data_IF_860172390795
#
_entry.id   IF_860172390795
#
_cell.length_a   1.000
_cell.length_b   1.000
_cell.length_c   1.000
_cell.angle_alpha   90.00
_cell.angle_beta   90.00
_cell.angle_gamma   90.00
#
_symmetry.space_group_name_H-M   'P 1'
#
loop_
_entity.id
_entity.type
_entity.pdbx_description
1 polymer ?
#
# COMPACT_ATOMS: atom_id res chain seq x y z
N UNK A 1 28.99 -26.56 14.71
CA UNK A 1 29.74 -25.91 13.63
C UNK A 1 28.37 -25.07 12.97
N UNK A 2 28.55 -23.75 13.25
CA UNK A 2 27.29 -22.86 12.58
C UNK A 2 27.25 -22.82 10.99
N UNK A 3 26.05 -22.82 10.46
CA UNK A 3 25.51 -22.42 8.98
C UNK A 3 25.39 -21.01 8.82
N UNK A 4 26.12 -20.87 7.64
CA UNK A 4 26.44 -19.65 7.04
C UNK A 4 25.19 -19.23 6.28
N UNK A 5 24.32 -17.89 6.72
CA UNK A 5 23.69 -17.72 5.83
C UNK A 5 24.08 -17.11 4.64
N UNK A 6 23.25 -17.37 3.46
CA UNK A 6 23.33 -16.58 2.38
C UNK A 6 22.33 -16.27 1.51
N UNK A 7 22.38 -15.08 1.04
CA UNK A 7 21.11 -14.56 0.31
C UNK A 7 21.00 -15.75 -1.27
N UNK A 8 20.50 -16.20 -1.83
CA UNK A 8 20.10 -17.25 -2.81
C UNK A 8 18.89 -16.59 -3.77
N UNK A 9 18.28 -15.40 -3.34
CA UNK A 9 17.42 -14.50 -4.37
C UNK A 9 17.09 -13.32 -3.24
N UNK A 10 16.77 -12.36 -4.09
CA UNK A 10 16.01 -10.80 -3.79
C UNK A 10 15.26 -10.11 -4.61
N UNK A 11 14.16 -9.84 -4.18
CA UNK A 11 13.30 -9.03 -4.92
C UNK A 11 12.47 -8.17 -4.24
N UNK A 12 11.14 -7.22 -4.91
CA UNK A 12 10.05 -6.53 -4.54
C UNK A 12 10.42 -5.33 -5.28
N UNK A 13 9.83 -3.96 -4.91
CA UNK A 13 9.30 -2.99 -5.31
C UNK A 13 9.32 -1.80 -4.57
N UNK A 14 10.11 -0.83 -4.98
CA UNK A 14 10.19 0.66 -4.59
C UNK A 14 9.80 1.69 -5.97
N UNK A 15 10.38 3.02 -5.50
CA UNK A 15 10.24 4.01 -6.53
C UNK A 15 11.27 3.64 -7.14
N UNK A 16 12.54 3.28 -7.63
CA UNK A 16 13.08 2.79 -8.62
C UNK A 16 12.71 1.93 -9.58
N UNK A 17 11.84 0.91 -8.96
CA UNK A 17 10.88 0.16 -9.85
C UNK A 17 11.13 -1.39 -8.94
N UNK A 18 11.32 -2.57 -9.64
CA UNK A 18 11.49 -3.96 -9.61
C UNK A 18 12.71 -3.62 -8.73
N UNK A 19 12.89 -4.97 -7.84
CA UNK A 19 14.33 -4.97 -7.24
C UNK A 19 15.35 -6.20 -7.79
N UNK A 20 14.47 -6.94 -8.14
CA UNK A 20 15.12 -8.59 -8.79
C UNK A 20 15.86 -8.07 -9.88
N UNK A 21 17.22 -9.40 -10.14
CA UNK A 21 18.00 -8.81 -11.18
C UNK A 21 18.45 -7.19 -10.93
N UNK A 22 18.76 -6.86 -10.17
CA UNK A 22 19.16 -5.48 -10.10
C UNK A 22 18.93 -4.29 -10.94
N UNK A 23 17.38 -4.46 -11.09
CA UNK A 23 16.85 -3.10 -12.15
C UNK A 23 16.71 -2.22 -11.10
N UNK A 24 16.03 -2.39 -10.37
CA UNK A 24 15.77 -0.24 -9.15
C UNK A 24 17.09 -0.02 -9.25
N UNK A 25 18.13 -0.73 -9.04
CA UNK A 25 19.13 -0.24 -8.71
C UNK A 25 20.20 0.46 -9.83
N UNK A 26 19.92 -0.54 -11.22
CA UNK A 26 20.22 0.37 -12.50
C UNK A 26 19.58 1.86 -12.74
N UNK A 27 18.43 1.80 -12.39
CA UNK A 27 17.09 2.69 -12.13
C UNK A 27 18.10 4.22 -11.66
N UNK A 28 19.26 3.43 -10.76
CA UNK A 28 19.45 4.79 -9.57
C UNK A 28 20.79 5.43 -10.30
N UNK A 29 21.60 4.43 -11.06
CA UNK A 29 23.17 4.79 -11.65
C UNK A 29 23.05 4.37 -13.35
N UNK A 30 21.56 4.85 -13.94
CA UNK A 30 21.69 4.56 -15.12
C UNK A 30 22.65 5.88 -15.82
N UNK A 31 22.70 6.26 -15.46
CA UNK A 31 23.94 7.01 -16.23
C UNK A 31 25.14 6.84 -16.03
N UNK A 32 25.30 5.98 -15.36
CA UNK A 32 26.79 5.03 -15.46
C UNK A 32 26.59 3.40 -16.13
N UNK A 33 25.72 3.34 -16.54
CA UNK A 33 24.97 1.99 -17.60
C UNK A 33 25.36 2.36 -19.15
N UNK A 34 26.56 1.08 -18.87
CA UNK A 34 26.05 0.95 -21.25
C UNK A 34 25.05 1.06 -21.15
N UNK A 35 24.53 1.41 -22.65
CA UNK A 35 23.48 1.26 -23.53
C UNK A 35 22.51 0.36 -23.46
N UNK A 36 23.18 -0.57 -23.63
CA UNK A 36 22.47 -1.78 -23.21
C UNK A 36 21.52 -2.00 -22.37
N UNK A 37 22.28 -1.90 -21.32
CA UNK A 37 21.50 -2.63 -19.95
C UNK A 37 20.94 -1.49 -19.16
N UNK A 38 20.72 0.11 -19.45
CA UNK A 38 20.00 1.09 -19.36
C UNK A 38 18.98 0.89 -19.69
N UNK A 39 18.73 0.35 -21.63
CA UNK A 39 17.79 0.47 -22.05
C UNK A 39 16.86 -1.03 -22.46
N UNK A 40 17.48 -1.86 -21.34
CA UNK A 40 16.70 -3.30 -20.67
C UNK A 40 15.82 -2.59 -19.57
N UNK A 41 16.22 -1.62 -18.72
CA UNK A 41 15.55 -1.30 -17.72
C UNK A 41 14.71 -0.07 -17.87
N UNK A 42 15.00 0.79 -18.94
CA UNK A 42 13.61 1.53 -19.20
C UNK A 42 12.40 0.58 -19.82
N UNK A 43 12.58 -0.37 -20.38
CA UNK A 43 11.81 -0.97 -21.22
C UNK A 43 11.38 -1.70 -20.12
N UNK A 44 11.73 -2.64 -19.23
CA UNK A 44 11.27 -2.99 -18.03
C UNK A 44 10.39 -2.08 -17.67
N UNK A 45 10.76 -1.11 -17.27
CA UNK A 45 9.61 0.34 -16.68
C UNK A 45 8.90 0.75 -17.31
N UNK A 46 9.02 0.78 -18.44
CA UNK A 46 7.82 1.12 -19.62
C UNK A 46 6.89 0.39 -19.66
N UNK A 47 6.98 -1.00 -19.52
CA UNK A 47 6.10 -2.48 -19.31
C UNK A 47 5.28 -1.92 -17.98
N UNK A 48 6.21 -1.49 -17.01
CA UNK A 48 5.45 -1.68 -15.64
C UNK A 48 4.31 -0.40 -15.65
N UNK A 49 4.81 0.83 -16.32
CA UNK A 49 3.88 1.91 -16.21
C UNK A 49 2.95 1.89 -17.53
N UNK A 50 2.99 0.64 -18.20
CA UNK A 50 1.39 0.74 -19.24
C UNK A 50 1.78 1.54 -20.30
N UNK A 51 3.15 2.08 -20.10
CA UNK A 51 3.54 2.63 -21.72
C UNK A 51 3.98 2.12 -22.79
N UNK A 52 4.32 0.59 -22.72
CA UNK A 52 4.10 -0.51 -23.98
C UNK A 52 3.96 -1.64 -23.24
N UNK A 53 3.62 -2.20 -24.16
CA UNK A 53 2.80 -4.10 -24.29
C UNK A 53 3.92 -4.48 -24.26
N UNK A 54 4.15 -5.92 -23.90
CA UNK A 54 4.62 -6.87 -24.54
C UNK A 54 3.85 -8.33 -25.22
N UNK A 55 3.98 -8.18 -26.46
CA UNK A 55 2.97 -9.20 -27.05
C UNK A 55 4.11 -10.12 -28.10
N UNK A 56 4.04 -10.95 -28.31
CA UNK A 56 4.76 -12.15 -28.80
C UNK A 56 5.97 -12.27 -28.41
N UNK A 57 6.17 -11.46 -27.41
CA UNK A 57 7.84 -11.21 -27.16
C UNK A 57 8.57 -10.05 -27.57
N UNK A 58 7.96 -9.25 -28.11
CA UNK A 58 8.01 -7.87 -28.82
C UNK A 58 7.05 -7.02 -28.01
N UNK A 59 8.37 -5.85 -27.58
CA UNK A 59 7.75 -4.31 -27.31
C UNK A 59 6.92 -3.79 -28.41
N UNK A 60 5.75 -3.52 -28.05
CA UNK A 60 4.99 -2.93 -29.16
C UNK A 60 4.20 -1.77 -28.15
N UNK A 61 3.60 -0.31 -28.67
CA UNK A 61 2.97 0.48 -28.24
C UNK A 61 1.32 0.54 -28.25
N UNK A 62 1.07 1.40 -28.20
CA UNK A 62 -0.66 1.51 -27.79
C UNK A 62 -1.03 1.38 -29.05
N UNK A 63 -0.91 2.10 -30.50
CA UNK A 63 -1.05 1.69 -31.51
C UNK A 63 -0.77 0.32 -32.28
N UNK A 64 0.14 -0.39 -31.44
CA UNK A 64 0.39 -2.11 -31.66
C UNK A 64 2.07 -1.98 -32.69
N UNK A 65 2.49 -0.55 -32.65
CA UNK A 65 3.95 -0.13 -33.43
C UNK A 65 5.05 -0.88 -32.79
N UNK A 66 5.63 -2.31 -33.53
CA UNK A 66 6.99 -2.77 -32.32
C UNK A 66 7.70 -2.25 -32.35
N UNK A 67 8.22 -2.12 -31.42
CA UNK A 67 9.89 -0.91 -30.57
C UNK A 67 10.79 -1.55 -30.15
N UNK A 68 12.08 -1.30 -30.88
CA UNK A 68 13.09 -1.48 -30.32
C UNK A 68 13.40 -0.81 -29.18
N UNK A 69 14.34 -1.69 -28.06
CA UNK A 69 15.08 -0.62 -27.10
C UNK A 69 15.17 0.37 -26.68
N UNK A 70 16.10 0.58 -27.95
CA UNK A 70 16.37 2.24 -28.09
C UNK A 70 14.88 3.71 -28.36
N UNK A 71 14.49 2.50 -29.19
CA UNK A 71 13.24 3.35 -29.67
C UNK A 71 12.39 3.71 -28.62
N UNK A 72 12.37 2.57 -27.44
CA UNK A 72 11.58 2.99 -26.11
C UNK A 72 12.27 3.62 -25.07
N UNK A 73 13.68 3.68 -24.72
CA UNK A 73 14.49 5.50 -24.27
C UNK A 73 14.17 6.45 -25.16
N UNK A 74 14.20 6.32 -26.31
CA UNK A 74 14.13 7.67 -27.59
C UNK A 74 12.42 8.21 -26.93
N UNK A 75 11.37 6.91 -26.81
CA UNK A 75 10.03 7.65 -26.73
C UNK A 75 9.65 8.14 -25.37
N UNK A 76 10.41 7.10 -24.59
CA UNK A 76 9.27 7.43 -23.59
C UNK A 76 10.41 7.18 -22.23
N UNK A 77 11.47 7.82 -22.17
CA UNK A 77 12.90 8.11 -21.43
C UNK A 77 12.41 9.00 -20.48
N UNK A 78 11.81 10.05 -20.90
CA UNK A 78 11.69 11.14 -20.26
C UNK A 78 10.13 11.21 -19.48
N UNK A 79 9.45 10.18 -19.84
CA UNK A 79 8.02 10.29 -19.12
C UNK A 79 8.62 9.06 -17.48
N UNK A 80 9.28 7.72 -18.03
CA UNK A 80 9.57 6.82 -17.46
C UNK A 80 10.40 7.84 -15.93
N UNK A 81 11.52 8.82 -16.29
CA UNK A 81 12.36 9.43 -15.31
C UNK A 81 11.40 10.14 -14.52
N UNK A 82 10.53 11.02 -15.00
CA UNK A 82 9.79 11.86 -14.57
C UNK A 82 8.66 10.72 -13.52
N UNK A 83 8.25 9.48 -14.13
CA UNK A 83 7.51 8.66 -13.42
C UNK A 83 7.78 7.62 -12.03
N UNK A 84 9.08 7.84 -11.93
CA UNK A 84 9.77 6.77 -11.20
C UNK A 84 10.83 8.10 -9.80
N UNK A 85 11.42 7.46 -8.76
CA UNK A 85 12.29 7.91 -7.29
C UNK A 85 10.93 8.85 -6.61
N UNK A 86 11.95 9.83 -5.54
CA UNK A 86 11.23 10.59 -5.50
C UNK A 86 10.66 12.03 -5.83
N UNK A 87 9.61 12.23 -6.02
CA UNK A 87 8.44 12.85 -6.96
C UNK A 87 7.32 14.00 -6.28
N UNK A 88 6.73 14.72 -6.81
CA UNK A 88 5.77 15.10 -6.28
C UNK A 88 4.52 14.16 -6.14
N UNK A 89 3.70 14.10 -4.94
CA UNK A 89 2.47 12.98 -4.90
C UNK A 89 1.65 13.16 -5.86
N UNK A 90 1.13 11.85 -6.05
CA UNK A 90 0.59 11.95 -7.50
C UNK A 90 -0.72 11.55 -7.16
N UNK A 91 -1.97 11.89 -7.59
CA UNK A 91 -2.97 11.99 -7.32
C UNK A 91 -4.16 10.28 -7.14
N UNK A 92 -3.25 9.58 -7.63
CA UNK A 92 -3.69 7.92 -7.14
C UNK A 92 -3.19 7.34 -5.88
N UNK A 93 -2.76 8.35 -5.18
CA UNK A 93 -2.42 8.85 -3.69
C UNK A 93 -2.86 9.32 -3.02
N UNK A 94 -3.29 10.53 -3.17
CA UNK A 94 -3.86 11.73 -2.70
C UNK A 94 -3.63 13.37 -3.55
N UNK A 95 -4.18 14.07 -3.11
CA UNK A 95 -4.61 15.37 -3.52
C UNK A 95 -3.25 15.82 -2.45
N UNK A 96 -2.26 16.58 -2.40
CA UNK A 96 -1.34 17.47 -1.34
C UNK A 96 -2.32 18.53 -1.17
N UNK A 97 -2.57 19.16 -1.76
CA UNK A 97 -3.21 20.63 -1.85
C UNK A 97 -4.43 20.82 -1.53
N UNK A 98 -5.22 19.33 -1.46
CA UNK A 98 -6.56 19.29 -0.74
C UNK A 98 -6.33 17.76 -0.59
N UNK A 99 -6.14 17.56 0.92
CA UNK A 99 -6.46 16.54 1.47
C UNK A 99 -7.95 16.86 2.39
N UNK A 100 -8.48 15.88 2.72
CA UNK A 100 -9.97 15.67 2.93
C UNK A 100 -9.68 15.88 4.84
N UNK A 101 -10.52 16.79 5.02
CA UNK A 101 -10.76 16.74 6.98
C UNK A 101 -12.30 17.39 6.84
N UNK A 102 -12.26 17.34 8.40
CA UNK A 102 -13.62 17.64 8.87
C UNK A 102 -13.31 18.97 9.75
N UNK A 103 -14.02 20.16 9.42
CA UNK A 103 -13.96 21.59 10.42
C UNK A 103 -15.29 21.33 11.30
N UNK A 104 -14.87 21.57 12.51
CA UNK A 104 -16.14 21.99 13.40
C UNK A 104 -16.54 23.53 13.33
N UNK A 105 -18.07 23.64 13.34
CA UNK A 105 -18.55 25.13 12.93
C UNK A 105 -19.91 24.76 13.77
N UNK A 106 -19.68 25.79 14.60
CA UNK A 106 -20.50 26.08 15.80
C UNK A 106 -21.48 27.49 14.88
N UNK A 107 -22.91 25.93 14.89
CA UNK A 107 -24.36 27.20 14.05
C UNK A 107 -25.51 27.08 15.22
N UNK A 108 -25.62 28.62 15.41
CA UNK A 108 -26.45 29.29 16.13
C UNK A 108 -27.44 29.75 15.38
N UNK A 109 -29.00 29.92 15.42
CA UNK A 109 -29.95 30.82 15.32
C UNK A 109 -29.51 31.92 15.82
N UNK A 110 -29.42 32.96 14.59
CA UNK A 110 -29.26 34.76 14.13
C UNK A 110 -29.92 35.53 14.91
N UNK A 111 -30.05 36.19 15.04
CA UNK A 111 -30.99 37.22 15.35
C UNK A 111 -32.76 37.22 15.18
N UNK A 112 -32.52 36.09 16.22
CA UNK A 112 -34.23 35.23 17.17
C UNK A 112 -35.02 34.34 15.97
N UNK A 113 -34.35 34.55 14.63
CA UNK A 113 -34.85 33.83 13.64
C UNK A 113 -34.44 31.97 14.05
N UNK A 114 -35.64 31.38 13.92
CA UNK A 114 -35.71 29.39 14.02
C UNK A 114 -34.68 29.13 12.98
N UNK A 115 -33.61 28.57 13.54
CA UNK A 115 -32.48 27.71 12.72
C UNK A 115 -33.49 25.97 12.53
N UNK A 116 -34.24 25.76 11.39
CA UNK A 116 -34.33 24.62 10.56
C UNK A 116 -34.16 23.69 9.99
N UNK A 117 -33.91 22.60 9.80
CA UNK A 117 -34.02 21.59 8.53
C UNK A 117 -34.86 20.59 8.87
N UNK A 118 -35.20 19.93 7.08
CA UNK A 118 -36.36 18.36 7.10
C UNK A 118 -35.00 17.73 6.95
N UNK A 119 -34.76 16.34 7.24
CA UNK A 119 -33.80 15.22 7.43
C UNK A 119 -34.73 13.73 7.47
N UNK A 120 -34.08 12.94 7.55
CA UNK A 120 -35.03 11.85 7.97
C UNK A 120 -34.53 11.25 9.13
N UNK A 121 -35.73 10.48 10.06
CA UNK A 121 -35.52 10.14 11.28
C UNK A 121 -34.73 9.30 11.87
N UNK A 122 -33.86 8.34 10.76
CA UNK A 122 -32.90 7.57 11.06
C UNK A 122 -31.52 8.14 10.91
N UNK A 123 -31.39 9.30 10.58
CA UNK A 123 -29.96 10.26 10.69
C UNK A 123 -30.03 11.12 11.88
N UNK A 124 -31.21 11.15 12.87
CA UNK A 124 -30.82 12.14 14.10
C UNK A 124 -30.04 11.41 15.35
N UNK A 125 -29.31 12.38 15.56
CA UNK A 125 -28.13 12.00 16.77
C UNK A 125 -29.21 10.76 17.83
N UNK A 126 -28.40 9.97 18.60
CA UNK A 126 -28.88 8.95 19.65
C UNK A 126 -27.93 9.40 21.04
N UNK A 127 -28.64 9.33 22.21
CA UNK A 127 -29.92 9.64 21.86
C UNK A 127 -30.37 11.47 21.24
N UNK A 128 -31.26 11.95 20.77
CA UNK A 128 -31.68 13.17 20.64
C UNK A 128 -31.06 14.55 21.50
N UNK A 129 -30.32 15.25 20.73
CA UNK A 129 -29.91 16.44 22.10
C UNK A 129 -31.11 17.47 22.43
N UNK A 130 -31.16 17.74 23.94
CA UNK A 130 -32.22 18.34 24.89
C UNK A 130 -32.77 20.14 23.80
N UNK A 131 -31.75 20.11 23.51
CA UNK A 131 -32.17 21.52 22.60
C UNK A 131 -32.69 21.71 21.12
N UNK A 132 -32.69 19.95 20.48
CA UNK A 132 -33.41 20.21 19.55
C UNK A 132 -35.13 19.63 19.90
N UNK A 133 -35.91 20.55 19.28
CA UNK A 133 -37.53 20.23 18.73
C UNK A 133 -37.73 19.23 17.20
N UNK A 134 -38.29 17.87 17.32
CA UNK A 134 -38.46 17.57 16.10
C UNK A 134 -40.37 17.24 16.19
N UNK A 135 -40.26 17.67 14.56
CA UNK A 135 -41.75 17.70 14.06
C UNK A 135 -41.95 16.46 13.22
N UNK A 136 -42.95 15.53 13.33
CA UNK A 136 -43.38 14.31 11.73
C UNK A 136 -43.75 14.71 11.14
N UNK A 137 -43.00 14.63 9.67
CA UNK A 137 -44.12 15.08 8.40
C UNK A 137 -44.30 13.95 7.70
N UNK A 138 -44.53 13.81 6.47
CA UNK A 138 -45.62 12.45 5.98
C UNK A 138 -43.87 11.91 5.46
N UNK A 139 -44.24 10.63 5.46
CA UNK A 139 -43.60 9.69 6.01
C UNK A 139 -42.15 9.19 6.74
N UNK A 140 -41.06 9.16 6.39
CA UNK A 140 -39.72 9.35 7.62
C UNK A 140 -39.05 10.35 7.43
N UNK A 141 -39.41 11.72 7.09
CA UNK A 141 -39.44 13.04 7.23
C UNK A 141 -39.70 13.52 8.31
N UNK A 142 -38.56 14.16 9.06
CA UNK A 142 -38.77 15.00 10.33
C UNK A 142 -38.45 16.78 10.36
N UNK A 143 -38.82 17.65 10.54
CA UNK A 143 -38.58 18.95 10.80
C UNK A 143 -37.92 19.05 11.79
N UNK A 144 -36.12 19.27 12.26
CA UNK A 144 -35.80 19.33 13.47
C UNK A 144 -35.28 21.23 13.32
N UNK A 145 -36.18 21.58 14.90
CA UNK A 145 -35.70 23.28 14.81
C UNK A 145 -34.51 23.06 16.45
N UNK A 146 -33.19 23.77 16.17
CA UNK A 146 -32.68 24.02 17.20
C UNK A 146 -32.92 25.08 17.93
N UNK A 147 -32.97 25.04 18.91
CA UNK A 147 -33.31 26.11 19.97
C UNK A 147 -31.85 26.54 20.45
N UNK A 148 -30.49 26.08 20.64
CA UNK A 148 -29.47 26.79 20.70
C UNK A 148 -28.41 25.97 20.03
N UNK A 149 -26.93 26.56 19.94
CA UNK A 149 -25.96 26.57 19.54
C UNK A 149 -25.60 24.99 19.23
N UNK A 150 -25.33 24.58 18.47
CA UNK A 150 -25.00 23.06 18.26
C UNK A 150 -23.73 23.40 17.52
N UNK A 151 -22.21 22.37 17.92
CA UNK A 151 -21.41 21.94 16.25
C UNK A 151 -21.84 20.86 15.79
N UNK A 152 -21.75 21.71 14.46
CA UNK A 152 -21.47 20.60 13.34
C UNK A 152 -20.10 20.35 12.88
N UNK A 153 -19.93 19.03 12.39
CA UNK A 153 -18.73 18.21 11.50
C UNK A 153 -19.26 18.59 10.11
N UNK A 154 -18.39 19.59 9.23
CA UNK A 154 -18.37 19.49 7.92
C UNK A 154 -17.37 19.46 7.17
N UNK A 155 -17.98 18.77 5.92
CA UNK A 155 -15.98 18.31 4.84
C UNK A 155 -15.55 19.55 4.42
N UNK A 156 -14.11 19.55 4.28
CA UNK A 156 -13.17 20.58 4.98
C UNK A 156 -11.79 20.10 3.61
N UNK A 157 -11.29 20.57 2.79
CA UNK A 157 -10.25 20.76 2.32
C UNK A 157 -9.07 21.44 3.11
N UNK A 158 -7.39 21.02 2.91
CA UNK A 158 -6.19 21.22 3.18
C UNK A 158 -4.85 20.85 2.43
N UNK A 159 -4.25 22.11 2.24
CA UNK A 159 -2.80 22.04 1.57
C UNK A 159 -2.29 21.04 2.96
N UNK A 160 -1.21 19.62 2.63
CA UNK A 160 0.23 19.18 3.53
C UNK A 160 0.67 19.74 3.34
N UNK A 161 1.96 19.98 4.34
CA UNK A 161 3.03 21.07 3.94
C UNK A 161 4.06 19.71 3.33
N UNK A 162 3.97 18.29 2.71
CA UNK A 162 4.82 17.88 2.55
C UNK A 162 4.12 17.27 1.22
N UNK A 163 4.41 17.59 -0.09
CA UNK A 163 4.27 17.04 -1.36
C UNK A 163 4.96 16.18 -2.05
N UNK A 164 5.88 15.72 -1.70
CA UNK A 164 6.64 14.30 -2.32
C UNK A 164 6.52 13.37 -1.56
N UNK A 165 7.15 12.07 -1.93
CA UNK A 165 7.25 10.97 -1.76
C UNK A 165 7.54 9.98 -2.36
N UNK A 166 8.36 8.94 -2.31
CA UNK A 166 9.17 8.01 -3.11
C UNK A 166 8.26 7.21 -3.84
N UNK A 167 7.36 7.20 -4.56
CA UNK A 167 6.14 6.55 -5.25
C UNK A 167 6.37 5.52 -5.78
N UNK A 168 6.01 3.93 -6.26
CA UNK A 168 5.87 2.83 -6.77
C UNK A 168 5.79 3.60 -8.38
N UNK A 169 6.77 3.00 -9.60
CA UNK A 169 6.64 3.57 -10.69
C UNK A 169 5.50 3.90 -11.21
N UNK A 170 4.84 4.96 -12.15
CA UNK A 170 3.57 5.73 -12.03
C UNK A 170 2.82 4.87 -13.13
N UNK A 171 1.67 4.29 -12.70
CA UNK A 171 1.04 3.30 -13.40
C UNK A 171 1.04 1.35 -13.12
N UNK A 172 2.35 1.40 -12.20
CA UNK A 172 2.33 0.13 -12.00
C UNK A 172 1.02 -0.62 -10.50
N UNK A 173 0.19 -0.92 -10.55
CA UNK A 173 -0.63 -1.37 -9.93
C UNK A 173 -0.23 -2.66 -9.02
N UNK A 174 0.26 -2.83 -7.88
CA UNK A 174 0.15 -4.44 -7.47
C UNK A 174 -0.88 -5.51 -7.13
N UNK A 175 -2.21 -4.40 -6.93
CA UNK A 175 -3.62 -4.76 -7.13
C UNK A 175 -4.23 -5.60 -8.31
N UNK A 176 -3.41 -5.10 -9.58
CA UNK A 176 -4.13 -5.84 -10.37
C UNK A 176 -3.29 -6.85 -10.98
N UNK A 177 -2.32 -7.25 -9.93
CA UNK A 177 -1.20 -8.85 -10.50
C UNK A 177 -1.92 -10.25 -9.66
N UNK A 178 -3.00 -10.14 -9.13
CA UNK A 178 -3.74 -10.96 -8.48
C UNK A 178 -4.99 -10.71 -8.18
N UNK A 179 -5.97 -11.66 -7.07
CA UNK A 179 -7.06 -11.25 -6.74
C UNK A 179 -6.95 -10.88 -5.72
N UNK A 180 -7.00 -9.06 -5.72
CA UNK A 180 -6.41 -8.63 -4.19
C UNK A 180 -7.64 -7.47 -3.99
N UNK A 181 -8.95 -7.94 -3.90
CA UNK A 181 -10.15 -7.85 -3.42
C UNK A 181 -9.98 -7.57 -1.90
N UNK A 182 -10.01 -6.41 -1.26
CA UNK A 182 -10.24 -5.89 0.52
C UNK A 182 -8.96 -6.09 1.03
N UNK A 183 -7.68 -5.64 -0.01
CA UNK A 183 -6.47 -6.16 0.76
C UNK A 183 -5.92 -4.82 0.39
N UNK A 184 -5.27 -4.29 2.04
CA UNK A 184 -4.96 -3.35 1.81
C UNK A 184 -3.46 -3.31 0.73
N UNK A 185 -3.02 -1.89 0.73
CA UNK A 185 -2.22 -1.92 -0.70
C UNK A 185 -0.72 -2.57 -0.22
N UNK A 186 -0.03 -2.29 1.24
CA UNK A 186 0.74 -2.99 1.96
C UNK A 186 0.72 -4.69 1.81
N UNK A 187 -0.04 -5.26 1.65
CA UNK A 187 -0.59 -6.79 1.56
C UNK A 187 0.01 -6.48 -0.29
N UNK A 188 -0.66 -6.21 -1.07
CA UNK A 188 -0.59 -6.07 -2.28
C UNK A 188 1.04 -5.90 -2.68
N UNK A 189 1.16 -4.88 -2.13
CA UNK A 189 2.72 -5.02 -2.31
C UNK A 189 3.84 -6.45 -1.68
N UNK A 190 3.31 -7.03 -0.46
CA UNK A 190 3.89 -7.85 -0.07
C UNK A 190 3.66 -9.36 -1.08
N UNK A 191 2.78 -9.22 -1.21
CA UNK A 191 2.76 -10.67 -2.29
C UNK A 191 3.63 -11.14 -3.34
N UNK A 192 3.18 -9.72 -4.39
CA UNK A 192 3.65 -9.38 -5.44
C UNK A 192 5.58 -9.29 -5.09
N UNK A 193 5.99 -8.66 -3.99
CA UNK A 193 7.20 -8.63 -3.15
C UNK A 193 7.60 -9.88 -3.35
N UNK A 194 7.45 -10.95 -2.57
CA UNK A 194 7.44 -12.16 -2.26
C UNK A 194 7.95 -13.30 -3.46
N UNK A 195 7.01 -12.89 -4.04
CA UNK A 195 6.87 -13.94 -5.90
C UNK A 195 7.77 -13.40 -7.15
N UNK A 196 8.27 -11.77 -6.78
CA UNK A 196 9.57 -11.34 -7.46
C UNK A 196 10.97 -12.19 -6.80
N UNK A 197 11.23 -11.86 -5.54
CA UNK A 197 12.22 -12.60 -4.66
C UNK A 197 12.50 -14.54 -4.82
N UNK A 198 11.12 -14.98 -4.76
CA UNK A 198 11.05 -16.61 -4.63
C UNK A 198 11.72 -16.62 -6.14
N UNK A 199 11.13 -16.16 -7.50
CA UNK A 199 10.99 -16.45 -8.68
C UNK A 199 12.81 -15.77 -9.08
N UNK A 200 13.10 -15.02 -8.27
CA UNK A 200 14.99 -15.05 -8.43
C UNK A 200 15.75 -15.89 -8.34
N UNK A 201 15.16 -17.08 -7.15
CA UNK A 201 16.14 -17.32 -7.09
C UNK A 201 16.54 -18.52 -8.40
N UNK A 202 15.25 -18.87 -9.22
CA UNK A 202 15.92 -19.66 -10.42
C UNK A 202 15.63 -21.26 -10.09
N UNK A 203 14.91 -21.11 -8.78
CA UNK A 203 14.53 -22.42 -8.19
C UNK A 203 12.72 -22.81 -8.13
N UNK A 204 12.60 -23.78 -8.95
CA UNK A 204 10.97 -23.97 -8.06
C UNK A 204 10.49 -24.24 -6.91
N UNK A 205 9.71 -23.80 -5.97
CA UNK A 205 9.67 -23.53 -4.64
C UNK A 205 9.40 -25.03 -4.04
N UNK A 206 8.53 -25.79 -4.88
CA UNK A 206 8.38 -27.14 -4.35
C UNK A 206 9.68 -27.61 -4.30
N UNK A 207 10.88 -27.80 -5.22
CA UNK A 207 11.91 -28.12 -5.27
C UNK A 207 12.97 -27.89 -3.80
N UNK A 208 12.84 -26.49 -3.97
CA UNK A 208 13.21 -25.98 -2.27
C UNK A 208 12.84 -26.94 -1.27
N UNK A 209 10.88 -27.01 -1.20
CA UNK A 209 10.22 -27.81 0.51
C UNK A 209 10.49 -28.85 0.43
N UNK A 210 10.93 -29.72 -1.20
CA UNK A 210 11.27 -31.42 -0.87
C UNK A 210 12.76 -31.43 -0.55
N UNK A 211 13.34 -30.25 -0.31
CA UNK A 211 14.74 -30.48 0.72
C UNK A 211 14.80 -30.11 1.98
N UNK A 212 13.73 -29.78 2.55
CA UNK A 212 13.91 -29.33 3.79
C UNK A 212 12.89 -29.78 4.94
N UNK A 213 12.80 -29.92 6.30
CA UNK A 213 11.48 -30.43 6.21
C UNK A 213 10.46 -29.13 6.78
N UNK A 214 9.09 -29.45 7.08
CA UNK A 214 8.12 -28.33 7.26
C UNK A 214 8.46 -27.47 8.27
N UNK A 215 9.27 -27.77 9.11
CA UNK A 215 9.09 -26.61 10.10
C UNK A 215 10.69 -26.12 10.03
N UNK A 216 11.48 -26.45 8.84
CA UNK A 216 12.92 -25.83 8.93
C UNK A 216 12.46 -24.38 8.05
N UNK A 217 11.14 -24.27 7.42
CA UNK A 217 11.39 -22.97 7.16
C UNK A 217 10.61 -22.17 7.76
N UNK A 218 11.44 -20.44 7.78
CA UNK A 218 10.59 -19.33 8.43
C UNK A 218 10.44 -18.23 7.53
N UNK A 219 9.64 -17.23 8.09
CA UNK A 219 9.21 -16.08 7.47
C UNK A 219 9.23 -14.88 8.12
N UNK A 220 9.77 -13.91 8.39
CA UNK A 220 9.64 -12.65 9.12
C UNK A 220 9.76 -11.42 8.13
N UNK A 221 8.57 -10.96 8.43
CA UNK A 221 8.22 -9.71 7.39
C UNK A 221 7.04 -8.91 8.27
N UNK A 222 6.97 -7.31 7.67
CA UNK A 222 6.24 -6.70 8.97
C UNK A 222 6.38 -5.45 8.52
N UNK A 223 5.13 -4.65 9.19
CA UNK A 223 5.19 -2.95 8.47
C UNK A 223 5.45 -2.51 10.10
N UNK A 224 5.74 -1.15 9.96
CA UNK A 224 5.85 -0.59 11.13
C UNK A 224 4.03 0.20 11.56
N UNK A 225 3.71 1.27 10.40
CA UNK A 225 2.58 1.68 10.78
C UNK A 225 1.17 0.76 10.75
N UNK A 226 1.56 -0.77 10.56
CA UNK A 226 0.22 -1.01 10.25
C UNK A 226 -0.36 -0.82 9.26
N UNK A 227 -1.16 -1.89 8.55
CA UNK A 227 -1.84 -1.28 7.14
C UNK A 227 -2.92 -0.22 7.28
N UNK A 228 -2.59 1.33 7.16
CA UNK A 228 -3.34 2.13 7.20
C UNK A 228 -4.17 2.79 5.89
N UNK A 229 -4.70 2.26 5.51
CA UNK A 229 -5.70 2.51 4.46
C UNK A 229 -6.55 1.98 4.68
N UNK A 230 -7.62 2.30 3.90
CA UNK A 230 -9.03 2.30 4.05
C UNK A 230 -9.83 0.72 4.07
N UNK A 231 -8.97 0.04 3.45
CA UNK A 231 -9.11 -1.69 3.70
C UNK A 231 -8.15 -2.23 4.91
N UNK A 232 -7.44 -2.09 5.44
CA UNK A 232 -6.88 -2.07 7.10
C UNK A 232 -7.72 -0.67 8.30
N UNK A 233 -6.50 -0.63 9.24
CA UNK A 233 -6.42 0.18 10.33
C UNK A 233 -7.16 1.48 9.91
N UNK A 234 -6.96 2.30 8.96
CA UNK A 234 -7.58 3.24 8.75
C UNK A 234 -8.72 3.72 8.35
N UNK A 235 -9.33 2.48 7.87
CA UNK A 235 -10.88 2.34 7.51
C UNK A 235 -11.26 1.44 8.68
N UNK A 236 -11.29 0.90 9.75
CA UNK A 236 -11.29 0.78 11.36
C UNK A 236 -11.14 1.78 12.17
N UNK A 237 -10.34 2.84 11.89
CA UNK A 237 -10.29 3.93 12.95
C UNK A 237 -11.13 5.10 12.10
N UNK A 238 -11.43 5.45 10.92
CA UNK A 238 -12.29 6.61 10.35
C UNK A 238 -14.00 6.21 9.90
N UNK A 239 -14.51 4.28 10.06
CA UNK A 239 -15.34 4.48 9.61
C UNK A 239 -16.59 5.39 10.35
N UNK A 240 -16.39 4.74 11.56
CA UNK A 240 -17.58 5.94 12.74
C UNK A 240 -17.39 7.05 12.50
N UNK A 241 -16.10 8.11 12.26
CA UNK A 241 -16.26 9.39 11.91
C UNK A 241 -16.85 9.64 10.70
N UNK A 242 -16.63 8.98 9.84
CA UNK A 242 -17.27 8.93 8.48
C UNK A 242 -18.53 8.82 8.54
N UNK A 243 -19.20 7.58 9.32
CA UNK A 243 -20.96 7.52 9.54
C UNK A 243 -20.97 6.20 8.92
N UNK A 244 -20.01 5.54 8.88
CA UNK A 244 -20.01 4.01 8.25
C UNK A 244 -19.87 3.14 9.02
N UNK A 245 -19.51 1.82 8.79
CA UNK A 245 -19.46 0.95 9.56
C UNK A 245 -18.09 0.37 9.34
N UNK A 246 -17.25 -0.20 10.44
CA UNK A 246 -16.07 -1.37 10.28
C UNK A 246 -16.37 -2.84 9.67
N UNK A 247 -15.80 -2.61 8.86
CA UNK A 247 -15.56 -4.11 8.08
C UNK A 247 -15.56 -5.32 8.56
N UNK A 248 -15.68 -6.40 8.32
CA UNK A 248 -15.25 -7.51 9.43
C UNK A 248 -13.86 -7.87 8.90
N UNK A 249 -13.20 -7.30 8.07
CA UNK A 249 -11.79 -7.44 7.58
C UNK A 249 -10.86 -6.48 7.98
N UNK A 250 -11.13 -5.08 8.20
CA UNK A 250 -10.55 -3.72 8.43
C UNK A 250 -9.71 -4.76 9.71
N UNK A 251 -9.98 -5.03 10.56
CA UNK A 251 -8.81 -4.96 11.82
C UNK A 251 -8.60 -6.44 11.67
N UNK A 252 -8.31 -7.31 10.60
CA UNK A 252 -7.68 -8.30 10.90
C UNK A 252 -6.70 -8.36 9.35
N UNK A 253 -6.75 -7.44 8.85
CA UNK A 253 -5.87 -7.19 7.58
C UNK A 253 -5.21 -6.08 8.19
N UNK A 254 -5.43 -5.44 8.59
CA UNK A 254 -4.78 -4.22 9.22
C UNK A 254 -3.19 -4.15 10.66
N UNK A 255 -3.32 -5.59 10.65
CA UNK A 255 -2.28 -6.06 11.76
C UNK A 255 -0.95 -5.40 10.96
N UNK A 256 -0.14 -5.58 11.87
CA UNK A 256 1.23 -5.27 11.53
C UNK A 256 2.24 -6.61 10.88
N UNK A 257 1.40 -7.96 11.45
CA UNK A 257 2.21 -9.06 11.22
C UNK A 257 1.57 -9.72 10.12
N UNK A 258 0.45 -8.81 9.08
CA UNK A 258 -0.16 -9.58 7.79
C UNK A 258 0.53 -9.81 7.10
N UNK A 259 1.77 -8.97 6.57
CA UNK A 259 2.87 -9.21 5.81
C UNK A 259 3.46 -10.89 5.79
N UNK A 260 3.72 -11.05 6.95
CA UNK A 260 4.14 -12.40 7.11
C UNK A 260 3.00 -13.32 7.44
N UNK A 261 1.89 -13.17 7.80
CA UNK A 261 0.81 -14.19 7.68
C UNK A 261 -0.06 -14.67 6.02
N UNK A 262 0.18 -13.36 5.45
CA UNK A 262 -0.13 -13.56 3.99
C UNK A 262 0.84 -14.34 3.33
N UNK A 263 2.11 -14.41 3.48
CA UNK A 263 3.66 -15.05 2.82
C UNK A 263 3.17 -16.43 3.01
N UNK A 264 2.77 -16.77 4.19
CA UNK A 264 2.98 -18.29 5.05
C UNK A 264 1.50 -18.76 4.02
N UNK A 265 0.30 -18.00 4.65
CA UNK A 265 -0.98 -18.37 3.63
C UNK A 265 -1.21 -18.37 2.94
N UNK A 266 -0.81 -17.73 2.02
CA UNK A 266 -0.94 -17.42 0.38
C UNK A 266 0.00 -17.36 -1.11
N UNK A 267 1.33 -17.81 -0.69
CA UNK A 267 2.31 -17.91 -0.99
C UNK A 267 2.97 -19.40 -0.80
N UNK A 268 3.74 -19.49 0.27
CA UNK A 268 3.89 -20.24 0.25
C UNK A 268 3.55 -21.89 0.57
N UNK A 269 2.30 -21.51 1.95
CA UNK A 269 1.71 -23.08 2.25
C UNK A 269 2.37 -23.40 3.66
N UNK A 270 3.56 -22.28 3.94
CA UNK A 270 4.30 -22.80 4.71
C UNK A 270 3.52 -22.76 6.37
N UNK A 271 4.16 -23.97 7.13
CA UNK A 271 3.70 -23.99 8.90
C UNK A 271 4.75 -24.02 9.38
N UNK A 272 5.72 -23.99 9.18
CA UNK A 272 6.67 -23.11 9.64
C UNK A 272 7.10 -21.70 10.65
N UNK A 273 8.45 -21.54 11.08
CA UNK A 273 8.53 -20.43 12.11
C UNK A 273 8.13 -19.27 11.46
N UNK A 274 7.18 -18.67 11.77
CA UNK A 274 7.04 -16.84 11.78
C UNK A 274 6.80 -16.08 12.53
N UNK A 275 7.31 -14.85 12.11
CA UNK A 275 7.20 -13.39 13.48
C UNK A 275 7.21 -12.71 12.33
N UNK A 276 7.11 -11.32 13.06
CA UNK A 276 7.10 -9.91 12.61
C UNK A 276 7.74 -8.91 13.78
N UNK A 277 8.93 -8.44 13.14
CA UNK A 277 9.24 -7.55 14.74
C UNK A 277 10.04 -6.19 14.32
N UNK A 278 9.42 -5.20 15.05
CA UNK A 278 9.85 -4.13 14.98
C UNK A 278 10.11 -3.29 15.99
N UNK A 279 11.33 -2.54 14.90
CA UNK A 279 12.41 -1.37 15.62
C UNK A 279 12.74 -0.14 14.57
N UNK A 280 10.91 0.42 14.68
CA UNK A 280 10.91 1.43 13.50
C UNK A 280 11.78 1.63 12.50
N UNK A 281 12.49 2.64 12.19
CA UNK A 281 12.80 2.72 10.55
C UNK A 281 13.90 1.47 10.27
N UNK A 282 14.71 0.89 11.54
CA UNK A 282 15.35 -0.09 11.06
C UNK A 282 14.79 -1.59 11.15
N UNK A 283 13.46 -2.10 11.22
CA UNK A 283 12.76 -3.20 11.37
C UNK A 283 13.29 -4.50 10.44
N UNK A 284 13.50 -3.59 9.19
CA UNK A 284 14.39 -4.46 8.15
C UNK A 284 15.57 -5.41 9.05
N UNK A 285 16.16 -4.87 9.57
CA UNK A 285 17.13 -5.57 10.08
C UNK A 285 17.10 -6.14 11.11
N UNK A 286 16.08 -5.81 12.10
CA UNK A 286 15.16 -6.84 13.19
C UNK A 286 15.29 -8.17 12.56
N UNK A 287 14.25 -7.99 11.45
CA UNK A 287 13.84 -9.12 11.08
C UNK A 287 14.92 -10.07 10.06
N UNK A 288 15.86 -9.53 9.88
CA UNK A 288 17.10 -10.19 9.13
C UNK A 288 18.18 -10.83 10.38
N UNK A 289 18.19 -10.34 11.24
CA UNK A 289 18.97 -10.22 12.47
C UNK A 289 17.82 -11.70 13.07
N UNK A 290 16.64 -11.74 13.41
CA UNK A 290 16.01 -12.83 13.48
C UNK A 290 16.31 -14.32 12.40
N UNK A 291 16.29 -13.76 11.48
CA UNK A 291 16.65 -15.32 10.07
C UNK A 291 17.80 -15.29 10.32
N UNK A 292 18.81 -14.41 10.77
CA UNK A 292 20.32 -15.14 10.74
C UNK A 292 20.36 -16.16 11.82
N UNK A 293 19.49 -15.84 13.11
CA UNK A 293 19.60 -16.51 14.37
C UNK A 293 19.01 -18.08 13.96
N UNK A 294 17.99 -18.15 13.00
CA UNK A 294 17.41 -19.43 12.55
C UNK A 294 17.90 -20.40 11.89
N UNK A 295 19.04 -19.42 10.77
CA UNK A 295 20.17 -20.31 10.46
C UNK A 295 21.24 -20.90 11.07
N UNK A 296 21.58 -20.07 11.72
CA UNK A 296 22.83 -20.33 12.73
C UNK A 296 22.81 -21.21 13.83
N UNK A 297 21.39 -21.75 14.20
CA UNK A 297 20.91 -22.30 15.43
C UNK A 297 20.29 -24.06 14.47
N UNK A 298 20.49 -23.67 13.67
CA UNK A 298 19.90 -25.32 12.67
C UNK A 298 18.25 -25.44 13.04
N UNK A 299 17.63 -23.51 13.12
CA UNK A 299 15.90 -24.31 13.22
C UNK A 299 15.11 -23.73 12.13
N UNK A 300 16.08 -23.27 10.93
CA UNK A 300 15.17 -23.17 9.41
C UNK A 300 16.97 -23.76 8.67
N UNK A 301 16.67 -23.70 7.22
CA UNK A 301 17.39 -23.56 6.54
C UNK A 301 17.03 -23.01 5.27
N UNK A 302 15.44 -22.35 5.02
CA UNK A 302 15.42 -21.53 4.13
C UNK A 302 14.59 -20.55 5.03
N UNK A 303 14.83 -19.10 4.80
CA UNK A 303 14.26 -17.83 5.40
C UNK A 303 13.83 -17.07 5.10
N UNK A 304 12.47 -16.30 4.59
CA UNK A 304 12.10 -15.84 3.75
C UNK A 304 12.09 -13.95 4.70
N UNK A 305 12.63 -13.17 4.42
CA UNK A 305 12.85 -11.89 5.47
C UNK A 305 12.73 -10.49 4.74
N UNK A 306 11.93 -9.81 4.69
CA UNK A 306 11.38 -8.42 4.42
C UNK A 306 10.50 -7.54 4.95
N UNK A 307 10.45 -6.68 4.55
CA UNK A 307 9.38 -5.84 4.94
C UNK A 307 8.19 -4.89 3.99
N UNK A 308 6.82 -4.70 4.53
CA UNK A 308 6.26 -4.02 3.14
C UNK A 308 5.44 -2.75 4.07
N UNK A 309 6.21 -1.72 3.63
CA UNK A 309 5.16 -0.24 4.03
C UNK A 309 4.50 0.32 2.78
N UNK A 310 3.49 0.75 2.65
CA UNK A 310 2.47 1.64 1.98
C UNK A 310 2.15 2.97 2.75
N UNK A 311 3.26 3.72 3.33
CA UNK A 311 2.42 5.16 4.28
C UNK A 311 2.07 6.06 3.64
N UNK A 312 1.73 5.79 2.38
CA UNK A 312 1.60 7.52 1.33
C UNK A 312 -0.13 7.60 1.64
N UNK A 313 -0.08 8.36 2.20
CA UNK A 313 -1.68 8.66 3.06
C UNK A 313 -1.83 10.08 3.59
N UNK A 314 -2.84 10.37 4.05
CA UNK A 314 -2.37 11.50 4.64
C UNK A 314 -2.64 11.92 6.34
N UNK A 315 -2.69 10.68 7.15
CA UNK A 315 -2.64 10.83 8.28
C UNK A 315 -1.10 10.16 8.60
N UNK A 316 -0.29 9.66 7.48
CA UNK A 316 1.15 9.58 8.09
C UNK A 316 1.79 10.80 7.27
N UNK A 317 1.11 11.59 6.62
CA UNK A 317 2.20 12.66 6.35
C UNK A 317 1.48 13.77 6.67
N UNK A 318 2.36 14.52 7.80
CA UNK A 318 2.20 15.29 8.07
C UNK A 318 2.48 17.29 7.39
#
# INVERSE_FOLDING_TARGET
>A
MSRLPVIVGFGGYNAAGRSSFHHGFRRTVQESLEPQARQETLAGLAQMMKLVRVVDGQYQDQDGQALSLAEIESRYGKVILAGTLVRRIEKQHLDPDAAHWQKSIDVAPANGANLSFITQRKQLPEPLPANWSVEELDGNEVRVTLHDSCEFKVDSYRPLAVKSAGQLPTGFEPSELYNSRFHPRGLAMTVVGVTDALRSVGIDWQRIVQRVAPDEIAVFASCIMSQLDENGFGGMMQSRLKGGRVTAKQLALGLNTMPADFINAYVLGSVGTTGSITGACATFLYNLQKGIEQIASGKARVVIVGSSEAPINQECIE
#
